data_IF_209231622539
#
_entry.id   IF_209231622539
#
_cell.length_a   1.000
_cell.length_b   1.000
_cell.length_c   1.000
_cell.angle_alpha   90.00
_cell.angle_beta   90.00
_cell.angle_gamma   90.00
#
_symmetry.space_group_name_H-M   'P 1'
#
loop_
_entity.id
_entity.type
_entity.pdbx_description
1 polymer ?
#
# COMPACT_ATOMS: atom_id res chain seq x y z
N UNK A 1 -26.79 13.44 4.50
CA UNK A 1 -25.70 13.98 4.17
C UNK A 1 -25.11 14.36 6.04
N UNK A 2 -24.20 13.21 6.31
CA UNK A 2 -23.31 13.16 7.95
C UNK A 2 -22.45 13.84 7.53
N UNK A 3 -23.32 14.42 9.08
CA UNK A 3 -21.77 16.09 9.54
C UNK A 3 -20.92 14.90 9.88
N UNK A 4 -19.25 15.44 9.78
CA UNK A 4 -18.26 14.47 10.49
C UNK A 4 -18.32 15.02 11.99
N UNK A 5 -18.49 15.93 12.02
CA UNK A 5 -19.22 16.55 13.54
C UNK A 5 -17.69 16.62 14.30
N UNK A 6 -17.64 16.31 15.73
CA UNK A 6 -16.56 16.03 16.66
C UNK A 6 -15.60 14.82 16.32
N UNK A 7 -16.03 14.13 15.53
CA UNK A 7 -14.61 13.35 14.62
C UNK A 7 -13.67 13.95 14.17
N UNK A 8 -13.17 15.02 13.82
CA UNK A 8 -12.10 15.63 13.45
C UNK A 8 -11.28 15.80 14.38
N UNK A 9 -11.92 15.47 15.93
CA UNK A 9 -10.31 15.57 16.53
C UNK A 9 -9.62 14.89 16.71
N UNK A 10 -8.42 14.60 16.46
CA UNK A 10 -7.55 13.36 16.38
C UNK A 10 -7.57 12.72 14.77
N UNK A 11 -8.54 13.61 14.09
CA UNK A 11 -8.21 13.16 12.33
C UNK A 11 -6.83 13.18 11.94
N UNK A 12 -6.37 12.39 10.87
CA UNK A 12 -5.14 11.98 10.37
C UNK A 12 -4.94 12.01 8.88
N UNK A 13 -4.22 13.28 8.29
CA UNK A 13 -3.87 12.24 6.50
C UNK A 13 -2.75 11.41 6.27
N UNK A 14 -3.26 11.26 5.04
CA UNK A 14 -2.25 10.15 4.51
C UNK A 14 -1.24 10.68 3.99
N UNK A 15 0.24 10.32 4.45
CA UNK A 15 1.26 10.85 3.42
C UNK A 15 1.32 9.64 2.45
N UNK A 16 1.19 9.43 0.94
CA UNK A 16 0.88 8.61 0.70
C UNK A 16 2.54 8.41 -0.10
N UNK A 17 3.50 9.07 -0.16
CA UNK A 17 4.74 8.62 -0.10
C UNK A 17 5.13 7.77 0.58
N UNK A 18 5.00 7.77 2.40
CA UNK A 18 5.25 6.99 3.11
C UNK A 18 4.31 6.00 3.42
N UNK A 19 2.82 5.95 3.00
CA UNK A 19 1.97 5.25 3.66
C UNK A 19 1.08 5.50 4.75
N UNK A 20 1.91 6.51 5.47
CA UNK A 20 1.62 6.67 6.86
C UNK A 20 0.07 7.82 6.74
N UNK A 21 -0.54 7.40 8.46
CA UNK A 21 -1.36 8.98 8.82
C UNK A 21 -0.80 9.43 9.90
N UNK A 22 0.05 10.41 9.26
CA UNK A 22 0.43 11.25 10.34
C UNK A 22 0.81 12.65 9.96
N UNK A 23 0.37 13.32 9.48
CA UNK A 23 -0.06 15.01 9.03
C UNK A 23 -1.61 15.16 9.46
N UNK A 24 -1.23 16.47 9.99
CA UNK A 24 -2.55 17.50 9.95
C UNK A 24 -3.22 17.87 9.15
N UNK A 25 -4.46 17.54 9.19
CA UNK A 25 -5.98 17.79 7.67
C UNK A 25 -5.51 19.14 7.39
N UNK A 26 -5.71 19.51 6.54
CA UNK A 26 -6.05 20.78 5.56
C UNK A 26 -7.47 21.40 4.94
N UNK A 27 -8.04 20.00 4.80
CA UNK A 27 -9.44 20.17 4.10
C UNK A 27 -9.71 21.18 3.02
N UNK A 28 -8.82 21.85 2.37
CA UNK A 28 -9.24 23.02 1.55
C UNK A 28 -8.77 22.22 -0.17
N UNK A 29 -8.06 20.59 0.24
CA UNK A 29 -7.90 20.08 -1.03
C UNK A 29 -7.88 19.18 -0.97
N UNK A 30 -8.02 17.66 -2.01
CA UNK A 30 -9.22 16.45 -2.04
C UNK A 30 -7.86 15.30 -1.18
N UNK A 31 -8.29 15.21 0.04
CA UNK A 31 -7.45 14.69 0.86
C UNK A 31 -7.84 13.50 1.75
N UNK A 32 -7.26 12.18 1.76
CA UNK A 32 -7.53 10.72 2.22
C UNK A 32 -7.14 10.85 4.25
N UNK A 33 -8.36 10.87 4.61
CA UNK A 33 -8.37 10.77 6.41
C UNK A 33 -8.66 9.41 7.07
N UNK A 34 -7.83 9.36 8.18
CA UNK A 34 -8.56 8.49 8.74
C UNK A 34 -9.15 9.12 10.14
N UNK A 35 -10.06 8.97 10.41
CA UNK A 35 -10.82 9.36 11.91
C UNK A 35 -11.38 8.29 12.80
N UNK A 36 -11.57 8.60 13.86
CA UNK A 36 -12.15 7.82 14.80
C UNK A 36 -13.37 7.25 14.53
N UNK A 37 -13.80 6.02 14.62
CA UNK A 37 -15.40 5.41 14.60
C UNK A 37 -15.87 6.15 15.61
N UNK A 38 -17.09 6.68 15.64
CA UNK A 38 -17.60 7.12 17.37
C UNK A 38 -18.79 6.35 17.54
N UNK A 39 -19.11 5.52 16.83
CA UNK A 39 -20.37 4.69 16.81
C UNK A 39 -20.18 3.69 17.26
N UNK A 40 -19.35 2.63 16.68
CA UNK A 40 -18.41 1.25 17.61
C UNK A 40 -17.07 1.91 18.52
N UNK A 41 -16.88 2.67 18.51
CA UNK A 41 -15.62 3.45 19.19
C UNK A 41 -14.06 2.27 19.11
N UNK A 42 -14.23 1.61 18.36
CA UNK A 42 -13.39 0.51 18.05
C UNK A 42 -13.34 0.16 16.60
N UNK A 43 -12.62 1.27 15.81
CA UNK A 43 -12.58 1.56 14.01
C UNK A 43 -11.91 2.59 14.21
N UNK A 44 -11.31 2.58 12.92
CA UNK A 44 -10.84 3.78 12.35
C UNK A 44 -12.01 4.18 11.14
N UNK A 45 -12.67 5.14 11.20
CA UNK A 45 -13.24 4.73 9.75
C UNK A 45 -12.37 6.20 8.60
N UNK A 46 -12.81 6.10 7.54
CA UNK A 46 -11.17 6.71 6.61
C UNK A 46 -11.97 7.51 5.47
N UNK A 47 -11.67 8.47 4.97
CA UNK A 47 -12.85 9.59 4.52
C UNK A 47 -12.47 9.94 3.83
N UNK A 48 -12.67 10.24 2.35
CA UNK A 48 -12.23 11.60 1.09
C UNK A 48 -12.49 12.45 1.32
N UNK A 49 -12.04 13.57 1.95
CA UNK A 49 -12.34 14.79 2.37
C UNK A 49 -11.86 15.68 0.88
N UNK A 50 -13.10 16.69 0.69
CA UNK A 50 -12.42 17.70 -0.79
C UNK A 50 -13.35 18.29 -0.75
N UNK A 51 -12.67 20.21 -0.26
CA UNK A 51 -13.53 21.08 -0.14
C UNK A 51 -14.66 20.91 0.92
N UNK A 52 -15.08 20.43 2.08
CA UNK A 52 -15.86 20.36 2.93
C UNK A 52 -17.21 19.09 2.56
N UNK A 53 -17.07 18.67 1.28
CA UNK A 53 -17.46 17.26 1.04
C UNK A 53 -16.54 16.02 1.54
N UNK A 54 -17.43 14.93 2.06
CA UNK A 54 -16.88 13.56 2.30
C UNK A 54 -17.21 12.42 1.78
N UNK A 55 -16.25 11.77 1.59
CA UNK A 55 -17.40 10.21 1.16
C UNK A 55 -16.49 9.14 1.91
N UNK A 56 -17.35 8.51 2.51
CA UNK A 56 -16.70 7.18 3.87
C UNK A 56 -16.83 5.94 2.62
N UNK A 57 -15.55 4.92 2.55
CA UNK A 57 -15.21 3.64 2.73
C UNK A 57 -15.05 2.57 3.97
N UNK A 58 -16.56 1.92 3.81
CA UNK A 58 -16.09 0.50 4.75
C UNK A 58 -15.06 -0.06 4.76
N UNK A 59 -14.42 -0.09 3.63
CA UNK A 59 -12.96 -0.65 3.48
C UNK A 59 -12.09 0.61 3.68
N UNK A 60 -11.30 0.94 4.30
CA UNK A 60 -10.69 1.69 4.42
C UNK A 60 -8.95 1.92 3.19
N UNK A 61 -8.66 0.45 3.29
CA UNK A 61 -7.45 0.37 2.75
C UNK A 61 -7.30 0.35 0.76
N UNK A 62 -9.22 0.66 0.54
CA UNK A 62 -9.06 0.62 -0.75
C UNK A 62 -8.89 2.31 -0.72
N UNK A 63 -9.19 3.17 0.15
CA UNK A 63 -8.64 4.56 -0.22
C UNK A 63 -6.85 5.01 -0.12
N UNK A 64 -5.91 4.35 0.81
CA UNK A 64 -4.97 3.79 0.43
C UNK A 64 -4.28 4.02 -0.78
N UNK A 65 -5.25 2.85 -1.31
CA UNK A 65 -4.80 2.36 -3.14
C UNK A 65 -5.01 3.36 -4.02
N UNK A 66 -6.08 4.32 -4.21
CA UNK A 66 -6.34 4.80 -4.94
C UNK A 66 -5.39 6.31 -4.27
N UNK A 67 -4.83 6.21 -3.31
CA UNK A 67 -4.10 7.47 -3.07
C UNK A 67 -2.70 7.03 -3.82
N UNK A 68 -2.14 6.25 -3.40
CA UNK A 68 -1.03 5.57 -4.08
C UNK A 68 -0.38 5.39 -5.43
N UNK A 69 -1.97 4.92 -6.17
CA UNK A 69 -2.11 5.10 -7.49
C UNK A 69 -1.91 6.07 -8.07
N UNK A 70 -2.83 7.96 -7.20
CA UNK A 70 -2.88 8.79 -7.62
C UNK A 70 -1.51 9.85 -7.57
N UNK A 71 -0.71 9.34 -6.34
CA UNK A 71 0.63 9.14 -6.19
C UNK A 71 1.42 8.94 -7.28
N UNK A 72 1.34 7.69 -7.43
CA UNK A 72 2.54 6.96 -8.78
C UNK A 72 1.71 7.66 -10.16
N UNK A 73 1.01 8.37 -10.31
CA UNK A 73 0.21 8.68 -11.63
C UNK A 73 1.24 9.73 -12.02
N UNK A 74 1.30 11.19 -10.30
CA UNK A 74 2.01 12.10 -10.32
C UNK A 74 3.41 12.20 -10.82
N UNK A 75 3.86 11.12 -9.95
CA UNK A 75 5.19 11.00 -10.16
C UNK A 75 6.27 10.26 -11.11
N UNK A 76 5.16 9.57 -12.05
CA UNK A 76 5.62 9.21 -13.19
C UNK A 76 6.28 10.04 -14.22
N UNK A 77 5.71 11.37 -13.43
CA UNK A 77 5.63 12.49 -14.73
C UNK A 77 7.36 12.86 -14.81
N UNK A 78 8.36 12.75 -14.01
CA UNK A 78 9.70 12.41 -13.61
C UNK A 78 10.18 11.67 -14.34
N UNK A 79 11.40 11.49 -15.15
CA UNK A 79 11.95 10.89 -16.17
C UNK A 79 12.94 9.85 -14.82
N UNK A 80 13.08 10.25 -13.64
CA UNK A 80 13.84 8.87 -12.50
C UNK A 80 13.25 8.34 -12.26
N UNK A 81 11.12 8.38 -12.28
CA UNK A 81 10.71 7.61 -12.00
C UNK A 81 9.61 6.89 -13.34
N UNK A 82 10.46 6.59 -13.99
CA UNK A 82 9.89 5.76 -14.86
C UNK A 82 9.23 4.58 -14.78
N UNK A 83 8.24 3.86 -14.76
CA UNK A 83 7.73 2.50 -14.47
C UNK A 83 7.53 2.47 -13.31
N UNK A 84 6.62 3.58 -12.67
CA UNK A 84 6.25 3.63 -11.03
C UNK A 84 4.69 3.38 -11.21
N UNK A 85 3.88 3.91 -12.49
CA UNK A 85 2.45 3.73 -12.97
C UNK A 85 2.26 2.83 -13.97
N UNK A 86 1.22 2.24 -14.27
CA UNK A 86 0.38 1.83 -13.22
C UNK A 86 1.00 1.44 -11.63
N UNK A 87 0.50 1.49 -10.99
CA UNK A 87 0.95 0.96 -9.59
C UNK A 87 1.49 -0.78 -9.40
N UNK A 88 3.18 -0.53 -9.43
CA UNK A 88 3.73 -1.90 -9.65
C UNK A 88 3.61 -3.06 -8.16
N UNK A 89 2.99 -3.89 -8.31
CA UNK A 89 2.54 -5.12 -7.34
C UNK A 89 3.59 -5.96 -7.40
N UNK A 90 4.70 -6.31 -6.87
CA UNK A 90 6.31 -6.94 -6.63
C UNK A 90 5.56 -8.65 -6.91
N UNK A 91 5.66 -9.50 -7.50
CA UNK A 91 5.53 -10.75 -7.74
C UNK A 91 6.79 -11.60 -8.11
N UNK A 92 7.33 -12.47 -7.36
CA UNK A 92 7.91 -13.63 -7.51
C UNK A 92 7.87 -14.38 -8.43
N UNK A 93 8.12 -15.21 -9.77
CA UNK A 93 7.46 -15.91 -9.98
C UNK A 93 7.74 -17.60 -9.60
N UNK A 94 9.53 -17.77 -9.28
CA UNK A 94 10.01 -18.87 -8.32
C UNK A 94 9.55 -19.31 -7.71
N UNK A 95 9.21 -18.34 -6.77
CA UNK A 95 8.75 -18.97 -5.49
C UNK A 95 6.46 -18.71 -5.40
N UNK A 96 5.79 -17.97 -6.56
CA UNK A 96 4.59 -17.71 -6.60
C UNK A 96 4.41 -17.04 -5.32
N UNK A 97 5.23 -16.09 -4.85
CA UNK A 97 5.34 -15.12 -3.73
C UNK A 97 4.59 -13.60 -4.34
N UNK A 98 3.32 -13.43 -4.28
CA UNK A 98 3.34 -11.90 -3.84
C UNK A 98 3.75 -10.81 -2.37
N UNK A 99 4.37 -9.86 -3.24
CA UNK A 99 4.83 -8.86 -2.01
C UNK A 99 4.15 -7.30 -2.08
N UNK A 100 3.66 -7.67 -0.31
CA UNK A 100 3.00 -5.94 -0.20
C UNK A 100 3.66 -5.85 1.27
N UNK A 101 4.13 -4.13 1.03
CA UNK A 101 4.26 -3.68 2.32
C UNK A 101 3.44 -3.94 3.37
N UNK A 102 3.43 -4.15 4.21
CA UNK A 102 2.61 -4.64 5.54
C UNK A 102 1.84 -2.91 5.71
N UNK A 103 2.22 -1.71 5.56
CA UNK A 103 1.96 -0.88 6.02
C UNK A 103 1.21 -0.02 4.92
N UNK A 104 0.54 -0.54 3.70
CA UNK A 104 -0.18 -0.11 2.60
C UNK A 104 -1.54 -1.32 3.05
N UNK A 105 -0.71 -2.49 2.74
CA UNK A 105 -1.74 -3.74 3.13
C UNK A 105 -2.85 -3.93 1.51
N UNK A 106 -3.89 -5.51 2.24
CA UNK A 106 -4.79 -5.02 0.86
C UNK A 106 -6.20 -4.86 1.47
N UNK A 107 -7.14 -4.47 0.73
CA UNK A 107 -8.36 -4.56 1.63
C UNK A 107 -8.94 -6.05 1.28
N UNK A 108 -9.60 -5.66 2.37
CA UNK A 108 -10.18 -7.03 3.17
C UNK A 108 -10.37 -8.21 2.35
N UNK A 109 -11.29 -7.79 1.16
CA UNK A 109 -11.80 -8.91 0.69
C UNK A 109 -10.68 -9.69 -0.19
N UNK A 110 -9.52 -8.89 -0.74
CA UNK A 110 -8.85 -9.30 -1.83
C UNK A 110 -7.62 -9.71 -0.53
N UNK A 111 -7.21 -9.63 0.59
CA UNK A 111 -6.90 -10.07 1.40
C UNK A 111 -7.07 -11.65 1.82
N UNK A 112 -8.91 -11.83 1.99
CA UNK A 112 -9.14 -12.72 2.06
C UNK A 112 -8.72 -13.80 0.98
N UNK A 113 -9.24 -13.70 -0.58
CA UNK A 113 -9.32 -13.76 -1.69
C UNK A 113 -7.76 -14.62 -1.73
N UNK A 114 -6.52 -13.87 -1.17
CA UNK A 114 -5.27 -14.28 -1.50
C UNK A 114 -4.64 -15.57 -0.38
N UNK A 115 -5.76 -15.32 0.90
CA UNK A 115 -5.16 -16.24 1.85
C UNK A 115 -5.99 -17.80 1.72
N UNK A 116 -7.04 -17.55 1.05
CA UNK A 116 -7.64 -18.70 0.05
C UNK A 116 -7.44 -19.46 -0.96
N UNK A 117 -6.56 -18.83 -1.75
CA UNK A 117 -5.81 -19.16 -2.74
C UNK A 117 -4.06 -19.91 -2.36
N UNK A 118 -3.62 -19.17 -1.33
CA UNK A 118 -2.20 -19.62 -0.31
C UNK A 118 -2.66 -20.66 0.49
N UNK A 119 -4.01 -20.51 0.66
CA UNK A 119 -4.42 -22.14 1.78
C UNK A 119 -3.90 -21.21 3.11
N UNK A 120 -3.43 -20.48 3.84
CA UNK A 120 -2.48 -19.77 4.35
C UNK A 120 -2.34 -18.40 4.94
N UNK A 121 -2.29 -17.86 5.81
CA UNK A 121 -2.07 -16.62 6.07
C UNK A 121 -0.68 -16.27 5.57
N UNK A 122 -0.31 -14.56 4.97
CA UNK A 122 0.93 -14.02 4.69
C UNK A 122 1.78 -14.06 5.71
N UNK A 123 3.00 -14.79 5.45
CA UNK A 123 4.43 -14.77 6.11
C UNK A 123 4.82 -12.76 6.26
N UNK A 124 4.86 -13.02 7.72
CA UNK A 124 5.48 -11.54 7.67
C UNK A 124 6.92 -11.68 8.34
N UNK A 125 7.43 -10.32 7.06
CA UNK A 125 9.20 -10.52 7.18
C UNK A 125 9.47 -9.06 7.36
N UNK A 126 10.78 -8.98 8.40
CA UNK A 126 10.98 -7.83 8.51
C UNK A 126 12.48 -7.35 7.49
N UNK A 127 12.46 -6.77 6.55
CA UNK A 127 12.94 -6.16 5.60
C UNK A 127 13.88 -4.87 6.09
N UNK A 128 14.73 -4.22 4.84
CA UNK A 128 15.70 -3.38 4.84
C UNK A 128 15.99 -3.11 3.62
N UNK A 129 16.29 -1.77 3.38
CA UNK A 129 16.67 -1.85 1.63
C UNK A 129 18.63 -2.00 1.57
N UNK A 130 18.95 -2.66 0.99
CA UNK A 130 20.37 -3.07 0.47
C UNK A 130 21.11 -1.85 -0.15
N UNK A 131 22.12 -1.21 0.79
CA UNK A 131 22.82 0.10 0.26
C UNK A 131 23.75 -0.08 -0.46
N UNK A 132 24.15 -1.45 -0.61
CA UNK A 132 25.48 -1.62 -1.29
C UNK A 132 25.37 -1.98 -2.30
N UNK A 133 24.29 -2.44 -3.37
CA UNK A 133 24.03 -2.44 -4.34
C UNK A 133 23.36 -0.79 -5.21
N UNK A 134 24.02 0.33 -6.16
CA UNK A 134 23.30 1.23 -6.95
C UNK A 134 22.28 0.40 -8.16
N UNK A 135 21.62 0.25 -8.10
CA UNK A 135 20.42 0.29 -9.08
C UNK A 135 19.85 1.06 -9.09
N UNK A 136 19.82 2.07 -10.12
CA UNK A 136 18.68 3.40 -9.99
C UNK A 136 17.26 2.62 -10.67
N UNK A 137 17.16 1.23 -10.52
CA UNK A 137 15.73 0.76 -10.99
C UNK A 137 15.02 0.06 -10.08
N UNK A 138 15.71 -0.73 -9.36
CA UNK A 138 15.03 -1.94 -8.22
C UNK A 138 15.32 -1.68 -7.13
N UNK A 139 15.14 -1.56 -6.15
CA UNK A 139 15.02 -1.53 -4.35
C UNK A 139 16.09 -3.26 -4.12
N UNK A 140 17.01 -3.11 -3.99
CA UNK A 140 16.85 -4.47 -3.57
C UNK A 140 16.79 -4.83 -1.83
N UNK A 141 16.27 -5.51 -1.10
CA UNK A 141 15.59 -5.95 -0.12
C UNK A 141 15.78 -7.18 0.53
N UNK A 142 16.87 -7.29 1.74
CA UNK A 142 17.60 -8.01 3.07
C UNK A 142 16.61 -8.49 3.80
N UNK A 143 17.29 -9.45 4.62
CA UNK A 143 16.13 -9.93 5.63
C UNK A 143 17.43 -9.04 6.80
N UNK A 144 15.96 -8.19 8.19
CA UNK A 144 16.90 -7.72 9.08
C UNK A 144 17.51 -8.43 9.85
N UNK A 145 17.35 -9.80 10.36
CA UNK A 145 18.07 -10.32 11.22
C UNK A 145 18.95 -10.96 10.39
N UNK A 146 19.38 -11.28 9.47
CA UNK A 146 20.17 -12.39 8.99
C UNK A 146 21.08 -11.65 7.99
N UNK A 147 20.73 -10.26 7.49
CA UNK A 147 21.04 -9.91 6.02
C UNK A 147 21.12 -10.53 4.73
N UNK A 148 20.43 -11.39 4.71
CA UNK A 148 20.03 -12.54 3.34
C UNK A 148 19.44 -11.65 2.66
N UNK A 149 19.65 -11.57 1.13
CA UNK A 149 19.12 -11.13 0.09
C UNK A 149 17.46 -11.99 0.31
N UNK A 150 16.21 -11.22 -0.07
CA UNK A 150 15.10 -12.12 -0.05
C UNK A 150 14.08 -11.72 -1.90
N UNK A 151 14.14 -10.59 -2.04
CA UNK A 151 13.89 -9.89 -3.31
C UNK A 151 13.99 -8.67 -3.69
N UNK A 152 13.56 -8.35 -4.79
CA UNK A 152 13.88 -6.88 -5.23
C UNK A 152 12.53 -6.32 -5.76
N UNK A 153 12.17 -4.86 -5.59
CA UNK A 153 11.67 -4.41 -5.32
C UNK A 153 11.37 -2.97 -6.37
N UNK A 154 10.57 -2.63 -6.78
CA UNK A 154 10.28 -1.05 -7.40
C UNK A 154 10.15 -0.25 -6.71
N UNK A 155 11.62 1.11 -7.58
CA UNK A 155 11.83 1.88 -6.37
C UNK A 155 10.66 3.26 -6.00
N UNK A 156 9.37 2.76 -6.73
CA UNK A 156 8.11 3.27 -5.56
C UNK A 156 8.30 2.82 -4.34
N UNK A 157 8.76 2.20 -4.09
CA UNK A 157 8.57 1.41 -2.58
C UNK A 157 9.87 2.00 -1.85
N UNK A 158 10.30 3.10 -2.31
CA UNK A 158 11.94 3.76 -1.49
C UNK A 158 11.38 4.23 -0.05
N UNK A 159 10.17 4.86 0.37
CA UNK A 159 9.81 5.09 1.86
C UNK A 159 9.01 4.09 2.53
N UNK A 160 8.70 3.03 1.30
CA UNK A 160 8.18 2.30 2.42
C UNK A 160 8.86 0.48 2.36
N UNK A 161 10.37 0.84 1.94
CA UNK A 161 10.99 -0.81 1.97
C UNK A 161 11.24 -1.34 3.23
N UNK A 162 12.13 -0.44 4.23
CA UNK A 162 12.23 -0.15 5.65
C UNK A 162 10.70 -0.65 6.56
N UNK A 163 10.90 -1.78 6.71
CA UNK A 163 9.77 -2.51 7.75
C UNK A 163 9.30 -4.08 7.59
N UNK A 164 8.13 -4.16 7.72
CA UNK A 164 7.17 -5.67 7.45
C UNK A 164 6.73 -5.24 6.34
N UNK A 165 7.22 -6.46 5.62
CA UNK A 165 6.55 -7.02 4.26
C UNK A 165 5.53 -8.19 4.42
N UNK A 166 4.42 -8.48 3.81
CA UNK A 166 3.46 -9.55 3.52
C UNK A 166 3.62 -10.71 2.36
N UNK A 167 4.15 -11.42 2.42
CA UNK A 167 4.80 -12.71 1.68
C UNK A 167 3.26 -13.74 1.52
N UNK A 168 2.44 -13.26 0.44
CA UNK A 168 1.91 -14.18 0.52
C UNK A 168 2.44 -15.37 -0.99
N UNK A 169 2.43 -16.49 -0.59
CA UNK A 169 2.42 -17.59 -1.10
C UNK A 169 2.30 -18.20 -1.72
N UNK A 170 2.22 -18.90 -3.08
CA UNK A 170 1.47 -19.95 -3.80
C UNK A 170 0.50 -19.70 -4.12
N UNK A 171 0.67 -18.30 -4.62
CA UNK A 171 -0.37 -17.36 -5.18
C UNK A 171 -0.42 -17.52 -6.84
N UNK A 172 -1.22 -18.76 -7.99
CA UNK A 172 -0.62 -18.13 -9.00
C UNK A 172 -0.73 -17.08 -9.76
N UNK A 173 0.02 -17.40 -10.51
CA UNK A 173 -0.01 -16.05 -11.25
C UNK A 173 -1.13 -14.73 -12.07
N UNK A 174 -1.94 -16.00 -12.56
CA UNK A 174 -3.24 -15.89 -13.10
C UNK A 174 -4.35 -14.52 -12.17
N UNK A 175 -4.25 -15.25 -11.02
CA UNK A 175 -5.11 -14.92 -9.72
C UNK A 175 -4.24 -13.26 -9.20
N UNK A 176 -2.81 -13.42 -9.05
CA UNK A 176 -2.42 -12.44 -8.60
C UNK A 176 -2.34 -10.72 -10.09
N UNK A 177 -2.93 -11.20 -10.80
CA UNK A 177 -2.60 -10.44 -12.19
C UNK A 177 -3.98 -10.01 -11.76
N UNK A 178 -5.28 -10.90 -11.67
CA UNK A 178 -6.77 -10.41 -11.48
C UNK A 178 -6.48 -9.73 -10.22
N UNK A 179 -5.82 -9.49 -9.21
CA UNK A 179 -5.79 -8.78 -7.88
C UNK A 179 -5.30 -7.56 -8.08
N UNK A 180 -4.29 -7.17 -8.75
CA UNK A 180 -3.33 -6.60 -9.23
C UNK A 180 -4.60 -5.40 -9.92
N UNK A 181 -5.13 -5.96 -10.87
CA UNK A 181 -6.79 -5.18 -11.76
C UNK A 181 -7.71 -4.70 -10.95
N UNK A 182 -7.56 -5.53 -9.68
CA UNK A 182 -8.47 -4.60 -9.22
C UNK A 182 -8.22 -3.37 -8.25
N UNK A 183 -7.11 -3.34 -7.78
CA UNK A 183 -6.42 -2.22 -7.33
C UNK A 183 -6.12 -1.19 -8.41
N UNK A 184 -6.56 -1.13 -9.60
CA UNK A 184 -5.72 -0.33 -10.46
C UNK A 184 -4.65 -0.58 -10.48
N UNK A 185 -3.92 -1.37 -9.82
CA UNK A 185 -2.44 -1.75 -10.07
C UNK A 185 -1.89 -2.72 -11.38
N UNK A 186 -0.40 -3.07 -11.84
CA UNK A 186 0.30 -3.86 -12.69
C UNK A 186 1.15 -4.88 -11.52
N UNK A 187 1.17 -6.03 -12.40
CA UNK A 187 1.49 -7.14 -11.53
C UNK A 187 3.68 -7.02 -12.07
N UNK A 188 4.06 -6.42 -11.19
CA UNK A 188 6.12 -6.37 -11.35
C UNK A 188 6.34 -7.70 -10.83
N UNK A 189 6.78 -8.64 -12.20
CA UNK A 189 6.80 -9.88 -12.22
C UNK A 189 8.83 -9.97 -12.12
N UNK A 190 9.09 -10.84 -11.11
CA UNK A 190 10.74 -10.70 -10.95
C UNK A 190 10.61 -12.66 -10.50
#
# INVERSE_FOLDING_TARGET
MESIGSAREGAMRLNASTGRFTAAPFGDVCELWRVRDLDIGVGNLYVLANQGKYAFISDSRWGVWVALDSFAKHISFYPEMDGVHPLPITYESGRRTMWIPARISLPTVLEQALVLCSGDSPDIITLRKDFAENSDIRLRLIRKKDGFFEFSANKLYTDMADGKWLAYRYVPERIARIIAGKLGAVLDVI
#
